data_IF_565602020396
#
_entry.id   IF_565602020396
#
_cell.length_a   1.000
_cell.length_b   1.000
_cell.length_c   1.000
_cell.angle_alpha   90.00
_cell.angle_beta   90.00
_cell.angle_gamma   90.00
#
_symmetry.space_group_name_H-M   'P 1'
#
loop_
_entity.id
_entity.type
_entity.pdbx_description
1 polymer ?
#
# COMPACT_ATOMS: atom_id res chain seq x y z
N UNK A 1 -25.94 -2.66 3.10
CA UNK A 1 -25.63 -1.68 2.52
C UNK A 1 -24.66 -1.65 1.22
N UNK A 2 -23.64 -2.30 1.29
CA UNK A 2 -22.99 -2.75 -0.13
C UNK A 2 -23.42 -3.26 -0.92
N UNK A 3 -24.43 -4.66 -0.91
CA UNK A 3 -25.32 -5.10 -1.94
C UNK A 3 -26.35 -3.88 -2.36
N UNK A 4 -27.05 -3.07 -1.60
CA UNK A 4 -28.24 -2.26 -1.63
C UNK A 4 -27.25 -0.95 -2.83
N UNK A 5 -25.83 -0.84 -2.89
CA UNK A 5 -25.71 0.09 -3.46
C UNK A 5 -25.29 -0.25 -4.58
N UNK A 6 -24.92 -1.83 -5.23
CA UNK A 6 -24.79 -2.22 -6.33
C UNK A 6 -26.27 -2.45 -6.94
N UNK A 7 -27.37 -3.03 -5.85
CA UNK A 7 -28.72 -3.12 -7.03
C UNK A 7 -29.68 -1.82 -6.77
N UNK A 8 -29.48 -0.80 -6.46
CA UNK A 8 -29.44 0.09 -6.73
C UNK A 8 -28.97 1.01 -8.02
N UNK A 9 -27.56 0.77 -8.58
CA UNK A 9 -27.33 1.49 -9.64
C UNK A 9 -25.75 2.12 -9.19
N UNK A 10 -25.92 2.58 -8.17
CA UNK A 10 -24.92 3.28 -7.58
C UNK A 10 -23.51 3.42 -6.94
N UNK A 11 -23.51 1.69 -7.56
CA UNK A 11 -21.77 0.95 -7.94
C UNK A 11 -21.87 -0.18 -8.26
N UNK A 12 -20.98 0.36 -9.57
CA UNK A 12 -20.86 -1.20 -10.32
C UNK A 12 -19.83 -2.26 -9.63
N UNK A 13 -19.45 -1.87 -8.50
CA UNK A 13 -18.26 -3.15 -7.83
C UNK A 13 -18.88 -2.71 -6.61
N UNK A 14 -18.18 -3.74 -5.76
CA UNK A 14 -17.48 -3.32 -4.32
C UNK A 14 -16.53 -4.13 -3.71
N UNK A 15 -15.80 -3.22 -2.64
CA UNK A 15 -14.44 -3.81 -1.92
C UNK A 15 -14.28 -3.27 -0.54
N UNK A 16 -13.62 -3.99 0.19
CA UNK A 16 -13.04 -3.66 1.49
C UNK A 16 -11.91 -3.10 1.87
N UNK A 17 -11.05 -2.66 2.91
CA UNK A 17 -10.17 -2.12 2.97
C UNK A 17 -9.55 -1.96 4.50
N UNK A 18 -8.24 -2.99 4.93
CA UNK A 18 -7.38 -3.01 6.26
C UNK A 18 -8.84 -3.90 6.63
N UNK A 19 -9.41 -5.18 6.18
CA UNK A 19 -10.10 -6.32 7.03
C UNK A 19 -8.97 -7.39 7.06
N UNK A 20 -9.12 -7.63 7.97
CA UNK A 20 -8.12 -9.69 8.66
C UNK A 20 -8.77 -10.45 7.48
N UNK A 21 -8.23 -11.34 7.65
CA UNK A 21 -8.22 -12.87 6.92
C UNK A 21 -9.66 -13.43 6.90
N UNK A 22 -9.47 -13.37 8.55
CA UNK A 22 -10.92 -13.93 8.44
C UNK A 22 -12.45 -12.74 8.61
N UNK A 23 -12.26 -12.04 8.31
CA UNK A 23 -13.07 -10.97 8.07
C UNK A 23 -13.55 -11.00 6.45
N UNK A 24 -12.41 -10.77 6.00
CA UNK A 24 -12.54 -11.02 4.35
C UNK A 24 -13.52 -11.80 3.86
N UNK A 25 -12.46 -13.16 4.57
CA UNK A 25 -13.65 -14.16 4.40
C UNK A 25 -14.84 -14.18 4.21
N UNK A 26 -15.69 -13.81 5.72
CA UNK A 26 -16.81 -13.71 5.97
C UNK A 26 -17.81 -12.63 5.04
N UNK A 27 -16.60 -11.69 4.57
CA UNK A 27 -17.36 -10.66 3.96
C UNK A 27 -17.59 -11.29 2.29
N UNK A 28 -16.69 -12.01 1.77
CA UNK A 28 -16.88 -12.56 0.96
C UNK A 28 -18.07 -13.79 0.94
N UNK A 29 -18.47 -14.47 1.59
CA UNK A 29 -19.61 -15.40 2.10
C UNK A 29 -20.82 -14.50 1.88
N UNK A 30 -20.67 -13.55 2.50
CA UNK A 30 -22.18 -12.70 2.61
C UNK A 30 -22.14 -12.01 1.56
N UNK A 31 -21.21 -11.30 0.71
CA UNK A 31 -21.74 -10.96 -0.35
C UNK A 31 -22.38 -11.91 -1.61
N UNK A 32 -21.58 -12.87 -1.41
CA UNK A 32 -22.07 -14.15 -2.30
C UNK A 32 -23.40 -15.07 -1.63
N UNK A 33 -24.30 -14.72 -1.07
CA UNK A 33 -25.93 -14.58 -0.33
C UNK A 33 -26.33 -13.84 -1.63
N UNK A 34 -25.91 -12.38 -1.67
CA UNK A 34 -26.31 -11.47 -2.26
C UNK A 34 -26.14 -11.50 -4.23
N UNK A 35 -25.87 -12.91 -4.51
CA UNK A 35 -24.92 -12.75 -6.15
C UNK A 35 -24.06 -12.13 -6.65
N UNK A 36 -23.22 -10.89 -5.23
CA UNK A 36 -22.42 -9.71 -5.69
C UNK A 36 -20.47 -10.45 -5.27
N UNK A 37 -19.79 -10.39 -6.26
CA UNK A 37 -18.73 -10.74 -5.64
C UNK A 37 -17.62 -9.97 -5.02
N UNK A 38 -16.62 -9.86 -4.40
CA UNK A 38 -16.01 -9.00 -3.70
C UNK A 38 -14.89 -8.79 -4.66
N UNK A 39 -15.20 -7.73 -5.30
CA UNK A 39 -14.36 -7.39 -6.24
C UNK A 39 -12.91 -7.17 -5.73
N UNK A 40 -12.35 -6.22 -4.62
CA UNK A 40 -11.18 -5.53 -4.58
C UNK A 40 -11.22 -5.25 -2.70
N UNK A 41 -9.78 -5.72 -2.18
CA UNK A 41 -9.24 -5.68 -0.89
C UNK A 41 -8.03 -4.73 -0.98
N UNK A 42 -7.97 -3.25 -0.30
CA UNK A 42 -6.70 -2.36 -0.25
C UNK A 42 -6.34 -2.16 0.89
N UNK A 43 -5.22 -2.74 1.29
CA UNK A 43 -4.36 -2.78 2.40
C UNK A 43 -2.94 -2.17 2.44
N UNK A 44 -2.61 -1.64 3.94
CA UNK A 44 -2.01 -1.36 4.02
C UNK A 44 -0.60 -2.17 3.76
N UNK A 45 0.47 -2.06 2.59
CA UNK A 45 1.35 -2.89 2.38
C UNK A 45 2.55 -2.51 1.20
N UNK A 46 3.63 -2.67 2.08
CA UNK A 46 5.12 -1.93 1.24
C UNK A 46 6.28 -2.48 1.97
N UNK A 47 7.64 -2.51 1.51
CA UNK A 47 8.57 -3.09 2.20
C UNK A 47 8.38 -3.48 3.79
N UNK A 48 8.44 -2.09 4.28
CA UNK A 48 8.69 -1.87 5.76
C UNK A 48 6.88 -2.52 6.76
N UNK A 49 5.48 -2.85 5.97
CA UNK A 49 4.63 -2.96 6.69
C UNK A 49 4.62 -4.57 5.69
N UNK A 50 4.66 -5.06 6.32
CA UNK A 50 4.32 -6.88 5.58
C UNK A 50 3.18 -7.64 6.07
N UNK A 51 2.25 -7.13 7.06
CA UNK A 51 1.43 -7.74 7.84
C UNK A 51 -0.12 -8.60 6.88
N UNK A 52 0.54 -8.14 5.69
CA UNK A 52 -0.62 -8.79 4.33
C UNK A 52 0.53 -10.05 4.40
N UNK A 53 1.21 -10.40 4.47
CA UNK A 53 2.48 -11.25 3.84
C UNK A 53 2.24 -12.29 5.52
N UNK A 54 2.33 -11.61 6.62
CA UNK A 54 2.19 -12.53 7.69
C UNK A 54 0.95 -13.13 7.77
N UNK A 55 -0.59 -12.21 7.80
CA UNK A 55 -1.70 -13.21 8.10
C UNK A 55 -2.16 -13.93 6.83
N UNK A 56 -1.51 -14.28 5.80
CA UNK A 56 -2.33 -15.21 5.01
C UNK A 56 -3.08 -14.72 4.08
N UNK A 57 -3.28 -12.91 3.83
CA UNK A 57 -4.26 -12.10 3.51
C UNK A 57 -4.27 -12.72 1.81
N UNK A 58 -3.18 -12.13 0.66
CA UNK A 58 -2.95 -12.55 -0.29
C UNK A 58 -3.82 -13.91 -0.45
N UNK A 59 -3.77 -15.10 0.32
CA UNK A 59 -3.92 -16.62 0.26
C UNK A 59 -5.60 -16.44 -0.13
N UNK A 60 -5.97 -15.60 0.98
CA UNK A 60 -7.63 -15.73 1.25
C UNK A 60 -8.11 -14.65 0.31
N UNK A 61 -7.15 -13.81 -0.29
CA UNK A 61 -7.79 -12.82 -1.57
C UNK A 61 -8.17 -14.03 -2.46
N UNK A 62 -6.46 -14.47 -3.10
CA UNK A 62 -6.50 -15.74 -4.03
C UNK A 62 -7.55 -16.47 -4.18
N UNK A 63 -7.90 -16.98 -2.66
CA UNK A 63 -8.79 -18.37 -2.83
C UNK A 63 -10.36 -17.63 -3.02
N UNK A 64 -10.71 -16.48 -2.99
CA UNK A 64 -11.62 -16.14 -2.94
C UNK A 64 -11.79 -15.11 -4.65
N UNK A 65 -10.93 -15.19 -5.35
CA UNK A 65 -10.66 -14.35 -6.77
C UNK A 65 -10.73 -12.61 -6.30
N UNK A 66 -10.47 -12.19 -5.64
CA UNK A 66 -10.85 -10.71 -4.89
C UNK A 66 -8.98 -10.15 -5.49
N UNK A 67 -9.38 -8.71 -6.16
CA UNK A 67 -7.93 -8.66 -6.33
C UNK A 67 -7.30 -7.94 -4.81
N UNK A 68 -6.40 -7.14 -5.35
CA UNK A 68 -5.57 -6.79 -3.89
C UNK A 68 -4.85 -5.36 -4.87
N UNK A 69 -5.19 -4.25 -4.19
CA UNK A 69 -4.61 -2.74 -4.39
C UNK A 69 -3.93 -2.15 -3.06
N UNK A 70 -2.69 -2.08 -3.10
CA UNK A 70 -1.58 -2.38 -1.87
C UNK A 70 -1.79 -0.29 -1.60
N UNK A 71 -2.11 -0.02 -0.61
CA UNK A 71 -2.20 1.47 -0.42
C UNK A 71 -0.67 1.84 0.39
N UNK A 72 -0.52 2.92 0.34
CA UNK A 72 0.98 3.35 1.33
C UNK A 72 1.96 3.10 0.88
N UNK A 73 2.30 2.41 -0.52
CA UNK A 73 3.41 1.93 -1.39
C UNK A 73 4.43 2.18 -0.58
N UNK A 74 5.04 3.60 -0.48
CA UNK A 74 5.36 3.82 -0.36
C UNK A 74 5.93 4.60 1.43
N UNK A 75 5.21 3.82 1.83
CA UNK A 75 5.42 4.37 3.28
C UNK A 75 5.35 6.05 3.70
N UNK A 76 4.38 6.50 2.97
CA UNK A 76 4.36 8.08 3.36
C UNK A 76 5.45 8.52 2.84
N UNK A 77 6.39 8.08 1.71
CA UNK A 77 7.70 8.93 1.39
C UNK A 77 8.82 8.04 2.31
N UNK A 78 8.76 7.60 3.43
CA UNK A 78 10.11 6.67 3.41
C UNK A 78 11.16 5.90 2.85
N UNK A 79 10.30 5.20 1.91
CA UNK A 79 10.89 4.67 0.82
C UNK A 79 11.00 5.16 -0.53
N UNK A 80 11.52 6.30 -0.61
CA UNK A 80 12.05 7.64 -1.59
C UNK A 80 13.35 7.62 -1.44
N UNK A 81 14.13 7.57 -0.16
CA UNK A 81 15.32 8.24 -0.18
C UNK A 81 15.71 9.63 0.69
N UNK A 82 14.06 10.26 0.37
CA UNK A 82 14.42 11.33 0.45
C UNK A 82 14.60 12.17 2.02
N UNK A 83 14.13 11.05 2.98
CA UNK A 83 15.01 10.97 4.47
C UNK A 83 16.55 10.97 5.01
N UNK A 84 17.00 10.18 4.01
CA UNK A 84 18.50 9.75 4.44
C UNK A 84 19.23 10.59 4.64
N UNK A 85 19.27 11.67 4.74
CA UNK A 85 20.27 12.91 4.89
C UNK A 85 18.81 13.96 5.59
N UNK A 86 18.41 13.80 6.43
CA UNK A 86 17.67 14.84 7.39
C UNK A 86 16.12 15.32 6.37
N UNK A 87 15.34 16.16 6.99
CA UNK A 87 13.96 16.39 6.59
C UNK A 87 14.55 17.12 5.78
N UNK A 88 13.64 17.51 4.29
CA UNK A 88 13.53 18.17 3.68
C UNK A 88 12.62 19.18 3.82
N UNK A 89 12.80 20.57 3.37
CA UNK A 89 11.27 21.59 3.32
C UNK A 89 10.42 21.52 2.42
N UNK A 90 9.30 21.24 3.25
CA UNK A 90 8.24 21.36 2.56
C UNK A 90 7.38 19.69 2.88
N UNK A 91 8.28 18.69 2.66
CA UNK A 91 8.08 17.43 3.12
C UNK A 91 6.84 16.59 3.62
N UNK A 92 6.15 15.91 3.26
CA UNK A 92 4.95 15.46 4.45
C UNK A 92 5.48 15.14 5.37
N UNK A 93 6.39 14.87 6.51
CA UNK A 93 6.86 15.27 7.48
C UNK A 93 6.85 16.20 8.18
N UNK A 94 7.43 17.41 7.48
CA UNK A 94 7.54 19.12 8.12
C UNK A 94 5.82 19.10 8.13
N UNK A 95 5.25 19.17 7.06
CA UNK A 95 3.73 19.27 7.25
C UNK A 95 2.46 18.48 7.99
N UNK A 96 3.13 17.09 8.14
CA UNK A 96 2.39 16.33 8.56
C UNK A 96 2.17 15.49 10.07
N UNK A 97 4.12 16.02 10.18
CA UNK A 97 4.58 15.04 11.52
C UNK A 97 3.49 15.09 12.76
N UNK A 98 3.19 16.31 12.87
CA UNK A 98 1.88 16.23 13.94
C UNK A 98 0.74 15.93 14.37
N UNK A 99 1.06 15.06 13.50
CA UNK A 99 -0.87 14.78 13.05
C UNK A 99 -0.92 13.13 13.42
N UNK A 100 -1.89 12.55 14.03
CA UNK A 100 -1.81 11.37 15.24
C UNK A 100 -1.63 9.84 13.81
N UNK A 101 -1.59 10.07 12.55
CA UNK A 101 -1.25 8.92 11.86
C UNK A 101 -0.17 9.69 10.66
N UNK A 102 0.45 10.58 10.66
CA UNK A 102 1.66 11.59 10.28
C UNK A 102 2.60 10.92 9.91
N UNK A 103 3.19 10.65 8.69
CA UNK A 103 4.82 10.25 9.43
C UNK A 103 5.80 11.50 10.06
N UNK A 104 6.15 10.49 11.40
CA UNK A 104 6.38 11.15 11.91
C UNK A 104 8.22 11.06 12.25
N UNK A 105 8.82 12.06 12.89
CA UNK A 105 10.26 12.10 12.95
C UNK A 105 10.85 10.99 13.63
N UNK A 106 10.22 10.45 14.50
CA UNK A 106 10.36 8.91 15.76
C UNK A 106 10.56 7.71 14.59
N UNK A 107 9.89 7.80 13.36
CA UNK A 107 10.38 7.13 12.17
C UNK A 107 11.73 7.21 11.56
N UNK A 108 12.42 7.88 12.07
CA UNK A 108 13.92 8.00 11.39
C UNK A 108 14.89 7.80 12.70
N UNK A 109 14.60 6.52 13.36
CA UNK A 109 15.50 5.86 14.43
C UNK A 109 16.88 5.73 13.28
N UNK A 110 18.08 5.34 13.76
CA UNK A 110 19.17 5.25 13.44
C UNK A 110 18.81 3.92 12.52
N UNK A 111 18.42 2.74 13.35
CA UNK A 111 18.22 1.60 12.97
C UNK A 111 17.39 1.81 11.61
N UNK A 112 16.07 2.48 11.19
CA UNK A 112 15.71 2.36 10.39
C UNK A 112 16.47 3.08 9.19
N UNK A 113 17.02 4.07 9.44
CA UNK A 113 17.51 5.20 8.76
C UNK A 113 18.95 3.88 7.85
N UNK A 114 19.52 3.15 8.94
CA UNK A 114 20.74 1.93 8.44
C UNK A 114 19.46 1.06 7.16
N UNK A 115 18.60 0.95 7.63
CA UNK A 115 17.90 -0.36 6.77
C UNK A 115 17.27 0.40 5.17
N UNK A 116 16.99 1.32 5.69
CA UNK A 116 16.88 2.51 4.06
C UNK A 116 17.87 2.80 3.28
N UNK A 117 19.09 3.11 4.27
CA UNK A 117 20.13 2.96 3.42
C UNK A 117 20.77 1.76 2.79
N UNK A 118 20.29 0.60 3.02
CA UNK A 118 20.80 -0.53 2.19
C UNK A 118 19.93 -0.57 1.14
N UNK A 119 18.64 -0.55 1.88
CA UNK A 119 17.12 -0.57 0.88
C UNK A 119 17.56 0.17 -1.21
N UNK A 120 17.95 1.78 -0.26
CA UNK A 120 18.57 2.71 -1.59
C UNK A 120 19.76 1.95 -2.44
N UNK A 121 20.71 1.50 -1.53
CA UNK A 121 21.96 0.65 -2.49
C UNK A 121 21.28 -0.44 -3.01
N UNK A 122 20.52 -1.35 -2.86
CA UNK A 122 20.25 -1.98 -3.62
C UNK A 122 19.25 -1.54 -4.36
N UNK A 123 18.50 -0.34 -4.82
CA UNK A 123 17.73 0.27 -5.53
C UNK A 123 19.14 0.55 -7.11
N UNK A 124 19.85 1.57 -6.50
CA UNK A 124 21.17 1.84 -7.24
C UNK A 124 21.56 0.71 -8.18
N UNK A 125 21.80 -0.37 -6.93
CA UNK A 125 22.97 -1.80 -8.03
C UNK A 125 21.61 -2.19 -9.05
N UNK A 126 20.45 -2.05 -8.99
CA UNK A 126 19.20 -2.22 -9.98
C UNK A 126 19.15 -1.76 -11.27
N UNK A 127 19.64 0.06 -11.12
CA UNK A 127 19.23 1.16 -11.53
C UNK A 127 17.96 1.67 -11.28
N UNK A 128 17.38 1.49 -9.93
CA UNK A 128 16.32 2.44 -10.16
C UNK A 128 16.47 3.33 -8.82
N UNK A 129 15.39 4.37 -8.62
CA UNK A 129 15.56 4.94 -7.42
C UNK A 129 15.02 4.14 -6.44
N UNK A 130 14.96 4.17 -5.22
CA UNK A 130 14.38 3.18 -4.23
C UNK A 130 13.10 3.37 -4.04
N UNK A 131 12.19 4.68 -4.70
CA UNK A 131 10.58 4.57 -4.66
C UNK A 131 10.52 4.09 -5.70
N UNK A 132 10.81 3.36 -7.27
CA UNK A 132 10.60 2.83 -8.04
C UNK A 132 10.52 1.12 -7.18
N UNK A 133 11.81 1.28 -6.96
CA UNK A 133 12.42 -0.86 -6.61
C UNK A 133 11.13 -0.47 -5.44
N UNK A 134 10.44 0.17 -4.31
CA UNK A 134 9.51 -0.26 -3.37
C UNK A 134 8.54 -0.70 -4.14
N UNK A 135 7.85 0.06 -5.50
CA UNK A 135 6.51 -0.16 -6.05
C UNK A 135 6.80 -1.35 -7.11
N UNK A 136 7.93 -1.67 -7.27
CA UNK A 136 8.37 -3.00 -8.35
C UNK A 136 7.91 -4.13 -7.04
N UNK A 137 8.72 -3.90 -5.95
CA UNK A 137 8.32 -4.89 -4.81
C UNK A 137 7.26 -5.36 -4.44
N UNK A 138 5.95 -4.34 -4.89
CA UNK A 138 4.62 -5.05 -4.44
C UNK A 138 4.15 -5.58 -5.47
N UNK A 139 4.80 -5.10 -6.89
CA UNK A 139 4.80 -5.96 -8.29
C UNK A 139 4.79 -7.03 -8.48
N UNK A 140 5.59 -7.55 -7.34
CA UNK A 140 6.19 -8.67 -8.19
C UNK A 140 5.69 -10.18 -7.77
N UNK A 141 4.35 -9.71 -7.46
CA UNK A 141 3.30 -11.24 -6.46
C UNK A 141 2.60 -10.65 -7.67
N UNK A 142 1.87 -11.68 -8.38
CA UNK A 142 0.87 -11.29 -9.73
C UNK A 142 -0.16 -11.38 -8.76
N UNK A 143 -0.30 -11.72 -7.28
CA UNK A 143 -1.61 -11.64 -6.52
C UNK A 143 -1.82 -9.88 -6.64
N UNK A 144 -1.11 -9.35 -6.20
CA UNK A 144 -1.08 -7.90 -5.83
C UNK A 144 -1.74 -7.54 -6.93
N UNK A 145 -2.29 -7.03 -7.38
CA UNK A 145 -3.35 -6.63 -8.95
C UNK A 145 -2.61 -5.06 -8.89
N UNK A 146 -2.69 -4.17 -8.09
CA UNK A 146 -2.41 -2.83 -8.56
C UNK A 146 -1.81 -2.29 -7.00
N UNK A 147 -0.77 -0.88 -7.70
CA UNK A 147 -0.23 -0.04 -6.25
C UNK A 147 -0.76 1.40 -6.16
N UNK A 148 -1.53 1.46 -5.23
CA UNK A 148 -2.18 3.25 -5.01
C UNK A 148 -0.66 3.89 -4.80
N UNK A 149 -0.44 4.45 -5.86
CA UNK A 149 0.70 5.75 -5.64
C UNK A 149 0.46 7.35 -5.31
N UNK A 150 0.52 7.83 -4.42
CA UNK A 150 0.30 9.16 -4.24
C UNK A 150 1.60 10.16 -4.22
N UNK A 151 1.52 11.31 -4.96
CA UNK A 151 2.33 12.31 -5.68
C UNK A 151 1.76 13.97 -5.05
N UNK A 152 3.04 14.26 -4.93
CA UNK A 152 2.69 16.09 -4.67
C UNK A 152 2.74 16.90 -6.20
N UNK A 153 3.50 16.31 -6.82
CA UNK A 153 4.01 16.88 -8.37
C UNK A 153 4.36 16.40 -9.38
N UNK A 154 4.38 16.57 -10.06
CA UNK A 154 4.13 15.39 -11.85
C UNK A 154 5.32 14.95 -11.92
N UNK A 155 6.53 15.11 -11.61
CA UNK A 155 7.82 14.29 -11.55
C UNK A 155 7.71 12.85 -10.56
N UNK A 156 7.11 13.10 -9.53
CA UNK A 156 6.93 11.90 -8.92
C UNK A 156 5.83 10.69 -9.56
N UNK A 157 5.21 11.30 -10.41
CA UNK A 157 4.20 10.14 -11.06
C UNK A 157 4.97 9.79 -12.08
N UNK A 158 5.82 10.93 -13.04
CA UNK A 158 6.65 10.13 -14.05
C UNK A 158 7.71 9.39 -13.35
N UNK A 159 8.16 9.61 -12.39
CA UNK A 159 9.33 8.60 -12.17
C UNK A 159 9.25 7.28 -11.70
N UNK A 160 7.34 7.24 -10.98
CA UNK A 160 6.71 5.92 -10.42
C UNK A 160 6.42 5.06 -11.36
N UNK A 161 6.37 5.68 -13.10
CA UNK A 161 5.41 4.62 -13.75
C UNK A 161 6.70 4.08 -14.70
#
# INVERSE_FOLDING_TARGET
ALAQAVQSGKALYVGISSYSPERTQKMAELLREWKIPLLIHQPSYNLLNRWVDKSGLLDTLAANGTGCIAFTPLAQGLLTGKYLNGIPDGSRMQREGKKARGLTENMLTEANLNSLRLLNEMAQARGQTMAQMALSWLLKDERVTSVLIGASRTEQLEENV
#
